data_IF_314148404755
#
_entry.id   IF_314148404755
#
_cell.length_a   1.000
_cell.length_b   1.000
_cell.length_c   1.000
_cell.angle_alpha   90.00
_cell.angle_beta   90.00
_cell.angle_gamma   90.00
#
_symmetry.space_group_name_H-M   'P 1'
#
loop_
_entity.id
_entity.type
_entity.pdbx_description
1 polymer ?
#
# COMPACT_ATOMS: atom_id res chain seq x y z
N UNK A 1 18.28 3.92 3.91
CA UNK A 1 16.90 4.51 3.18
C UNK A 1 16.83 3.57 1.88
N UNK A 2 17.69 2.69 1.35
CA UNK A 2 17.24 1.80 0.63
C UNK A 2 16.10 0.86 1.50
N UNK A 3 16.26 0.49 2.58
CA UNK A 3 15.34 0.46 4.15
C UNK A 3 13.63 0.71 4.10
N UNK A 4 13.32 1.76 3.34
CA UNK A 4 12.30 2.68 3.37
C UNK A 4 10.89 1.70 2.12
N UNK A 5 11.94 1.44 1.21
CA UNK A 5 11.13 0.43 0.34
C UNK A 5 10.96 -0.73 0.29
N UNK A 6 11.75 -1.28 1.20
CA UNK A 6 11.74 -2.93 1.43
C UNK A 6 10.53 -2.65 2.81
N UNK A 7 10.53 -1.68 3.75
CA UNK A 7 9.68 -1.45 4.30
C UNK A 7 7.88 -1.57 3.77
N UNK A 8 8.48 -0.13 2.95
CA UNK A 8 6.82 -0.14 2.30
C UNK A 8 6.16 -0.83 1.08
N UNK A 9 7.34 -2.57 0.37
CA UNK A 9 6.72 -3.54 -0.17
C UNK A 9 6.35 -4.45 1.34
N UNK A 10 6.42 -4.10 2.33
CA UNK A 10 6.78 -4.90 3.35
C UNK A 10 5.35 -4.47 4.18
N UNK A 11 5.04 -3.12 4.46
CA UNK A 11 3.84 -2.21 4.69
C UNK A 11 2.73 -2.82 3.44
N UNK A 12 3.03 -2.76 2.05
CA UNK A 12 1.86 -2.86 1.03
C UNK A 12 1.57 -4.51 1.26
N UNK A 13 2.62 -5.09 1.15
CA UNK A 13 2.07 -6.50 1.05
C UNK A 13 1.40 -6.63 2.98
N UNK A 14 1.63 -6.43 4.41
CA UNK A 14 0.88 -6.27 5.04
C UNK A 14 -0.61 -5.53 4.78
N UNK A 15 -0.73 -4.53 4.24
CA UNK A 15 -2.40 -3.98 4.22
C UNK A 15 -2.91 -5.03 3.48
N UNK A 16 -2.07 -4.98 2.05
CA UNK A 16 -2.98 -6.72 1.40
C UNK A 16 -3.25 -7.79 2.04
N UNK A 17 -2.65 -8.27 2.79
CA UNK A 17 -3.04 -9.16 3.81
C UNK A 17 -3.50 -8.15 4.76
N UNK A 18 -3.84 -7.62 5.66
CA UNK A 18 -4.88 -6.64 6.36
C UNK A 18 -5.72 -7.07 5.87
N UNK A 19 -6.90 -6.84 4.47
CA UNK A 19 -7.46 -6.64 3.59
C UNK A 19 -7.77 -8.26 3.07
N UNK A 20 -6.86 -9.29 3.40
CA UNK A 20 -7.03 -10.50 3.02
C UNK A 20 -7.34 -10.90 4.62
N UNK A 21 -6.89 -10.96 5.67
CA UNK A 21 -7.46 -11.18 6.94
C UNK A 21 -8.85 -10.55 7.52
N UNK A 22 -8.88 -9.22 7.08
CA UNK A 22 -10.96 -8.88 6.97
C UNK A 22 -11.70 -9.71 6.02
N UNK A 23 -11.01 -10.07 4.64
CA UNK A 23 -11.60 -10.83 4.25
C UNK A 23 -12.46 -12.11 4.43
N UNK A 24 -11.06 -12.51 5.48
CA UNK A 24 -11.26 -14.35 6.12
C UNK A 24 -12.30 -13.96 7.11
N UNK A 25 -12.05 -12.84 8.00
CA UNK A 25 -13.25 -12.30 8.95
C UNK A 25 -14.75 -12.62 8.91
N UNK A 26 -14.60 -12.03 7.91
CA UNK A 26 -16.23 -11.53 7.31
C UNK A 26 -16.61 -12.30 6.52
N UNK A 27 -15.78 -13.62 6.02
CA UNK A 27 -16.40 -14.60 5.02
C UNK A 27 -17.11 -15.79 6.54
N UNK A 28 -16.63 -15.23 7.64
CA UNK A 28 -17.25 -16.36 8.66
C UNK A 28 -18.13 -16.00 9.48
N UNK A 29 -18.65 -14.80 9.63
CA UNK A 29 -19.33 -14.19 10.09
C UNK A 29 -21.32 -14.17 9.57
N UNK A 30 -20.92 -14.34 8.47
CA UNK A 30 -22.13 -14.77 7.77
C UNK A 30 -22.30 -16.34 8.18
N UNK A 31 -21.71 -17.38 8.50
CA UNK A 31 -21.70 -18.18 8.93
C UNK A 31 -22.59 -19.42 10.14
N UNK A 32 -21.67 -18.52 11.16
CA UNK A 32 -21.95 -18.40 12.71
C UNK A 32 -23.05 -17.87 13.58
N UNK A 33 -24.21 -18.10 13.37
CA UNK A 33 -25.36 -17.64 14.80
C UNK A 33 -25.13 -18.43 15.59
N UNK A 34 -24.30 -19.60 15.56
CA UNK A 34 -24.32 -20.86 16.94
C UNK A 34 -23.59 -21.64 17.64
N UNK A 35 -22.50 -21.32 17.57
CA UNK A 35 -21.13 -22.42 18.46
C UNK A 35 -20.28 -21.17 19.08
N UNK A 36 -19.71 -21.79 20.63
CA UNK A 36 -19.16 -21.49 21.47
C UNK A 36 -18.43 -20.72 20.86
N UNK A 37 -18.29 -18.89 21.64
CA UNK A 37 -17.30 -18.00 21.40
C UNK A 37 -15.87 -18.65 22.23
N UNK A 38 -15.48 -19.12 23.35
CA UNK A 38 -14.27 -19.53 23.38
C UNK A 38 -13.29 -19.90 22.94
N UNK A 39 -13.43 -21.42 22.02
CA UNK A 39 -12.34 -21.51 21.57
C UNK A 39 -12.33 -21.12 19.99
N UNK A 40 -13.28 -20.40 19.76
CA UNK A 40 -12.97 -19.53 18.23
C UNK A 40 -11.87 -18.04 18.56
N UNK A 41 -12.28 -17.22 19.76
CA UNK A 41 -11.08 -16.20 20.12
C UNK A 41 -9.65 -16.70 20.13
N UNK A 42 -9.23 -17.50 21.10
CA UNK A 42 -7.93 -18.55 20.56
C UNK A 42 -7.60 -18.76 19.79
N UNK A 43 -8.08 -19.14 18.58
CA UNK A 43 -7.79 -19.34 17.24
C UNK A 43 -7.63 -18.02 16.65
N UNK A 44 -7.98 -17.12 16.67
CA UNK A 44 -8.13 -15.78 16.05
C UNK A 44 -6.94 -14.70 16.29
N UNK A 45 -6.90 -15.40 18.12
CA UNK A 45 -5.55 -14.32 18.60
C UNK A 45 -4.29 -14.89 18.27
N UNK A 46 -4.28 -16.27 18.31
CA UNK A 46 -3.11 -17.67 17.30
C UNK A 46 -2.84 -16.92 15.68
N UNK A 47 -3.79 -16.79 14.83
CA UNK A 47 -3.47 -16.51 13.82
C UNK A 47 -3.27 -15.04 13.70
N UNK A 48 -3.97 -13.81 14.13
CA UNK A 48 -3.07 -12.38 14.48
C UNK A 48 -2.01 -12.28 15.05
N UNK A 49 -1.29 -13.55 16.16
CA UNK A 49 -0.22 -13.51 16.43
C UNK A 49 0.61 -13.72 15.78
N UNK A 50 0.49 -15.24 14.93
CA UNK A 50 1.43 -15.65 13.57
C UNK A 50 1.64 -14.15 12.87
N UNK A 51 0.54 -13.55 12.32
CA UNK A 51 0.78 -12.51 11.45
C UNK A 51 1.49 -11.17 11.85
N UNK A 52 1.12 -11.10 12.95
CA UNK A 52 2.01 -10.21 13.35
C UNK A 52 3.54 -10.19 13.68
N UNK A 53 3.76 -11.27 13.92
CA UNK A 53 4.82 -12.08 13.82
C UNK A 53 5.64 -12.05 12.52
N UNK A 54 4.81 -11.87 11.78
CA UNK A 54 5.47 -12.45 9.95
C UNK A 54 5.61 -11.03 9.59
N UNK A 55 4.82 -10.24 10.23
CA UNK A 55 4.92 -9.01 9.23
C UNK A 55 6.42 -8.13 10.46
N UNK A 56 6.27 -8.29 11.15
CA UNK A 56 7.67 -7.86 12.22
C UNK A 56 9.00 -8.61 11.40
N UNK A 57 8.96 -9.89 11.22
CA UNK A 57 10.20 -10.48 10.49
C UNK A 57 10.42 -10.32 9.57
N UNK A 58 9.54 -9.47 8.43
CA UNK A 58 9.47 -9.11 6.92
C UNK A 58 10.01 -7.86 6.90
N UNK A 59 9.28 -7.43 7.84
CA UNK A 59 10.28 -5.76 8.19
C UNK A 59 11.56 -5.42 8.64
N UNK A 60 11.85 -6.06 9.58
CA UNK A 60 13.02 -5.90 10.17
C UNK A 60 14.37 -6.61 10.17
N UNK A 61 14.05 -8.02 9.89
CA UNK A 61 14.88 -9.40 9.74
C UNK A 61 14.90 -9.03 8.01
N UNK A 62 14.26 -9.24 7.08
CA UNK A 62 14.47 -9.12 5.79
C UNK A 62 15.09 -7.79 5.29
N UNK A 63 14.81 -6.88 5.32
CA UNK A 63 16.14 -5.62 5.52
C UNK A 63 17.16 -5.62 6.03
N UNK A 64 17.60 -6.02 7.22
CA UNK A 64 18.68 -6.22 7.63
C UNK A 64 19.72 -7.02 7.01
N UNK A 65 19.09 -8.18 6.57
CA UNK A 65 19.85 -9.17 5.84
C UNK A 65 19.90 -8.83 4.81
N UNK A 66 19.18 -8.01 3.70
CA UNK A 66 19.88 -7.68 2.60
C UNK A 66 20.59 -6.18 2.77
N UNK A 67 20.97 -5.79 4.16
CA UNK A 67 21.80 -4.72 4.53
C UNK A 67 23.08 -5.67 4.22
N UNK A 68 23.09 -6.59 5.22
CA UNK A 68 24.48 -7.36 5.70
C UNK A 68 24.84 -8.00 4.46
N UNK A 69 24.13 -8.65 3.32
CA UNK A 69 24.56 -9.35 2.33
C UNK A 69 25.10 -8.21 1.00
N UNK A 70 24.56 -6.88 1.10
CA UNK A 70 25.04 -6.00 0.53
C UNK A 70 26.73 -5.22 0.69
N UNK A 71 26.70 -5.37 2.04
CA UNK A 71 27.59 -4.47 2.45
C UNK A 71 28.74 -5.74 3.30
N UNK A 72 28.91 -6.99 3.30
CA UNK A 72 29.79 -8.04 3.23
C UNK A 72 31.09 -7.99 3.00
N UNK A 73 31.37 -7.23 1.76
CA UNK A 73 32.67 -6.81 1.23
C UNK A 73 33.07 -5.64 1.20
N UNK A 74 32.22 -4.93 1.78
CA UNK A 74 32.86 -3.11 1.17
C UNK A 74 33.99 -2.88 1.71
N UNK A 75 34.73 -2.14 1.15
CA UNK A 75 36.21 -0.97 1.15
C UNK A 75 35.50 -0.05 2.41
N UNK A 76 36.23 0.11 3.32
CA UNK A 76 35.91 1.18 4.30
C UNK A 76 36.69 2.54 4.63
N UNK A 77 37.56 2.36 3.14
CA UNK A 77 39.19 3.17 3.11
C UNK A 77 38.89 4.25 3.35
N UNK A 78 37.28 5.19 3.06
CA UNK A 78 37.52 6.19 2.04
C UNK A 78 35.99 7.03 3.22
N UNK A 79 36.15 8.40 3.75
CA UNK A 79 34.90 8.70 4.14
C UNK A 79 33.56 8.12 3.12
N UNK A 80 32.52 7.83 3.91
CA UNK A 80 31.83 7.22 3.07
C UNK A 80 30.29 7.86 3.72
N UNK A 81 29.47 8.53 2.53
CA UNK A 81 27.96 8.58 3.30
C UNK A 81 27.39 7.59 2.70
N UNK A 82 27.21 6.74 3.51
CA UNK A 82 26.15 5.35 2.95
C UNK A 82 25.10 5.48 2.41
N UNK A 83 24.24 6.85 1.96
CA UNK A 83 23.37 6.75 1.72
C UNK A 83 23.59 7.94 -0.15
N UNK A 84 24.52 8.50 -0.76
CA UNK A 84 24.71 9.41 -1.07
C UNK A 84 25.86 8.85 -2.20
N UNK A 85 27.16 8.14 -1.67
CA UNK A 85 28.17 7.54 -1.94
C UNK A 85 28.19 6.00 -1.41
N UNK A 86 27.93 5.24 -2.35
CA UNK A 86 28.36 3.30 -1.13
C UNK A 86 29.84 3.48 -1.37
N UNK A 87 29.99 2.87 -0.37
CA UNK A 87 31.84 2.40 -0.46
C UNK A 87 31.96 1.28 -1.87
N UNK A 88 33.38 1.52 -2.10
CA UNK A 88 33.81 0.88 -3.76
C UNK A 88 33.25 -0.57 -3.61
N UNK A 89 32.81 -1.43 -4.92
CA UNK A 89 32.92 -2.87 -5.13
C UNK A 89 31.53 -3.22 -4.39
N UNK A 90 30.67 -2.01 -3.52
CA UNK A 90 29.40 -2.25 -3.50
C UNK A 90 28.17 -2.07 -4.08
N UNK A 91 28.70 -1.47 -5.67
CA UNK A 91 27.99 -1.00 -6.37
C UNK A 91 26.74 -1.70 -7.30
N UNK A 92 27.58 -3.09 -7.77
CA UNK A 92 26.76 -4.11 -8.47
C UNK A 92 25.95 -4.16 -7.49
N UNK A 93 26.39 -5.09 -6.65
CA UNK A 93 25.24 -5.22 -5.17
C UNK A 93 23.83 -4.14 -5.11
N UNK A 94 24.63 -3.48 -5.31
CA UNK A 94 23.04 -2.48 -4.89
C UNK A 94 22.26 -2.33 -6.13
N UNK A 95 22.74 -1.91 -7.71
CA UNK A 95 21.86 -2.15 -8.60
C UNK A 95 21.71 -3.49 -9.13
N UNK A 96 21.42 -4.45 -8.56
CA UNK A 96 20.91 -5.83 -8.48
C UNK A 96 19.43 -5.65 -7.40
N UNK A 97 20.03 -4.82 -6.39
CA UNK A 97 18.75 -4.98 -5.40
C UNK A 97 18.10 -3.90 -5.92
N UNK A 98 18.39 -3.21 -6.18
CA UNK A 98 17.68 -1.61 -7.00
C UNK A 98 16.43 -2.46 -8.32
N UNK A 99 16.53 -3.48 -9.41
CA UNK A 99 16.20 -3.89 -10.27
C UNK A 99 15.20 -4.97 -9.72
N UNK A 100 15.59 -5.64 -8.70
CA UNK A 100 14.65 -6.62 -7.82
C UNK A 100 13.85 -5.44 -7.10
N UNK A 101 13.90 -4.88 -6.35
CA UNK A 101 12.88 -4.05 -5.94
C UNK A 101 11.73 -3.24 -6.75
N UNK A 102 12.66 -2.93 -8.26
CA UNK A 102 12.08 -2.30 -8.60
C UNK A 102 10.72 -3.36 -9.90
N UNK A 103 11.24 -4.33 -9.84
CA UNK A 103 10.53 -5.41 -10.30
C UNK A 103 9.34 -5.84 -9.71
N UNK A 104 9.77 -5.89 -8.24
CA UNK A 104 8.55 -6.22 -7.28
C UNK A 104 7.59 -5.67 -6.85
N UNK A 105 8.06 -4.18 -6.93
CA UNK A 105 6.90 -2.62 -6.99
C UNK A 105 5.99 -2.85 -8.43
N UNK A 106 6.41 -3.30 -9.71
CA UNK A 106 5.73 -3.66 -11.08
C UNK A 106 4.78 -4.94 -10.38
N UNK A 107 5.07 -5.89 -9.68
CA UNK A 107 4.36 -6.86 -9.45
C UNK A 107 3.14 -6.37 -8.61
N UNK A 108 3.49 -6.14 -7.16
CA UNK A 108 2.52 -5.19 -6.58
C UNK A 108 1.36 -4.68 -7.19
N UNK A 109 2.06 -3.38 -8.00
CA UNK A 109 1.09 -2.70 -8.69
C UNK A 109 -0.23 -3.55 -9.65
N UNK A 110 0.48 -4.72 -10.39
CA UNK A 110 -0.21 -5.73 -10.93
C UNK A 110 -1.15 -6.09 -10.28
N UNK A 111 -0.73 -6.43 -9.00
CA UNK A 111 -1.62 -7.36 -8.08
C UNK A 111 -2.98 -6.41 -7.10
N UNK A 112 -2.37 -5.46 -7.06
CA UNK A 112 -3.43 -4.69 -6.58
C UNK A 112 -4.34 -3.91 -7.56
N UNK A 113 -4.14 -3.54 -8.99
CA UNK A 113 -5.13 -3.75 -9.65
C UNK A 113 -5.87 -4.96 -10.23
N UNK A 114 -5.20 -6.40 -10.09
CA UNK A 114 -6.15 -7.66 -9.83
C UNK A 114 -7.38 -6.78 -8.68
N UNK A 115 -6.75 -6.91 -7.30
CA UNK A 115 -7.74 -7.04 -6.42
C UNK A 115 -8.69 -5.98 -6.56
N UNK A 116 -8.28 -4.53 -6.98
CA UNK A 116 -9.36 -3.64 -7.41
C UNK A 116 -10.31 -4.04 -8.01
N UNK A 117 -9.82 -4.70 -9.10
CA UNK A 117 -10.58 -4.72 -10.23
C UNK A 117 -12.00 -6.60 -9.68
N UNK A 118 -11.10 -6.97 -9.11
CA UNK A 118 -12.11 -8.00 -8.51
C UNK A 118 -13.15 -7.35 -6.99
N UNK A 119 -12.63 -6.28 -6.84
CA UNK A 119 -13.50 -5.85 -5.35
C UNK A 119 -14.69 -5.14 -6.31
N UNK A 120 -14.00 -4.40 -6.97
CA UNK A 120 -15.13 -3.11 -8.10
C UNK A 120 -16.28 -4.49 -8.22
N UNK A 121 -15.92 -5.77 -8.66
CA UNK A 121 -16.87 -6.55 -9.38
C UNK A 121 -17.96 -7.37 -8.35
N UNK A 122 -16.96 -7.25 -7.44
CA UNK A 122 -17.82 -7.63 -5.95
C UNK A 122 -19.03 -6.49 -5.63
N UNK A 123 -18.78 -5.50 -5.96
CA UNK A 123 -19.67 -3.99 -5.74
C UNK A 123 -20.61 -3.89 -6.26
N UNK A 124 -20.49 -4.70 -7.62
CA UNK A 124 -22.09 -5.06 -8.70
C UNK A 124 -22.94 -5.53 -8.22
N UNK A 125 -22.46 -6.86 -7.11
CA UNK A 125 -23.47 -7.87 -6.79
C UNK A 125 -24.34 -7.24 -5.71
N UNK A 126 -25.62 -7.53 -5.95
CA UNK A 126 -26.76 -7.40 -4.97
C UNK A 126 -26.71 -7.98 -3.56
N UNK A 127 -26.56 -8.98 -3.89
CA UNK A 127 -26.68 -9.61 -2.79
C UNK A 127 -25.57 -9.53 -1.56
N UNK A 128 -24.80 -8.54 -1.53
CA UNK A 128 -23.78 -8.53 -0.58
C UNK A 128 -24.69 -8.56 0.36
N UNK A 129 -24.18 -8.50 1.94
CA UNK A 129 -24.67 -7.95 2.86
C UNK A 129 -24.19 -6.71 3.43
N UNK A 130 -25.14 -6.21 3.92
CA UNK A 130 -24.44 -4.54 4.08
C UNK A 130 -23.16 -4.10 5.02
N UNK A 131 -22.85 -5.41 5.37
CA UNK A 131 -21.31 -4.90 6.02
C UNK A 131 -20.15 -5.26 5.13
N UNK A 132 -20.57 -6.61 4.29
CA UNK A 132 -19.37 -6.51 2.95
C UNK A 132 -19.47 -5.57 2.03
N UNK A 133 -20.81 -4.85 1.60
CA UNK A 133 -20.61 -3.52 0.87
C UNK A 133 -19.57 -2.13 1.14
N UNK A 134 -19.52 -2.39 3.05
CA UNK A 134 -19.05 -1.19 3.66
C UNK A 134 -17.47 -1.56 3.21
N UNK A 135 -16.96 -3.42 3.47
CA UNK A 135 -15.97 -3.22 3.38
C UNK A 135 -15.16 -3.70 1.82
N UNK A 136 -16.35 -4.17 0.85
CA UNK A 136 -15.83 -3.81 -0.30
C UNK A 136 -15.67 -2.41 -0.86
N UNK A 137 -16.08 -1.76 -0.40
CA UNK A 137 -15.97 -0.06 -0.73
C UNK A 137 -14.54 0.25 0.16
N UNK A 138 -13.70 -0.25 1.04
CA UNK A 138 -13.03 0.21 2.26
C UNK A 138 -11.78 -0.75 1.16
N UNK A 139 -12.44 -1.30 0.64
CA UNK A 139 -11.08 -2.34 0.28
C UNK A 139 -10.60 -1.60 -1.18
N UNK A 140 -11.49 -1.12 -1.91
CA UNK A 140 -11.28 -0.38 -2.99
C UNK A 140 -10.61 1.15 -2.86
N UNK A 141 -11.42 1.79 -2.56
CA UNK A 141 -10.13 2.85 -1.33
C UNK A 141 -8.95 2.81 -0.87
N UNK A 142 -8.47 1.86 -0.10
CA UNK A 142 -7.47 1.29 0.53
C UNK A 142 -6.75 0.99 -1.03
N UNK A 143 -6.77 0.01 -2.23
CA UNK A 143 -6.35 -0.57 -3.03
C UNK A 143 -5.69 0.83 -3.80
N UNK A 144 -7.04 1.90 -3.69
CA UNK A 144 -6.50 2.73 -4.39
C UNK A 144 -5.48 3.95 -4.29
N UNK A 145 -5.33 3.93 -2.68
CA UNK A 145 -4.23 4.93 -2.06
C UNK A 145 -3.39 3.81 -1.74
N UNK A 146 -3.09 2.98 -1.60
CA UNK A 146 -1.95 2.24 -1.89
C UNK A 146 -1.41 2.35 -3.21
N UNK A 147 -1.88 2.27 -3.78
CA UNK A 147 -1.63 1.80 -5.11
C UNK A 147 -0.77 3.79 -5.79
N UNK A 148 -1.67 4.46 -5.59
CA UNK A 148 -0.95 5.85 -6.01
C UNK A 148 -0.02 6.00 -5.39
N UNK A 149 0.56 6.12 -4.31
CA UNK A 149 1.97 5.54 -3.29
C UNK A 149 2.71 4.91 -4.16
N UNK A 150 2.27 3.36 -4.10
CA UNK A 150 2.96 3.02 -5.18
C UNK A 150 3.87 3.60 -5.91
N UNK A 151 3.32 4.41 -7.36
CA UNK A 151 3.02 4.96 -8.17
C UNK A 151 4.40 5.67 -8.11
N UNK A 152 3.36 6.50 -6.86
CA UNK A 152 4.84 8.26 -6.72
C UNK A 152 6.11 7.59 -6.15
N UNK A 153 6.51 6.75 -4.95
CA UNK A 153 7.50 5.69 -4.83
C UNK A 153 8.35 5.19 -6.10
N UNK A 154 7.54 4.61 -7.42
CA UNK A 154 8.01 4.26 -8.54
C UNK A 154 8.95 5.54 -9.24
N UNK A 155 7.83 6.12 -9.51
CA UNK A 155 8.07 7.45 -10.33
C UNK A 155 9.33 8.20 -9.44
N UNK A 156 10.03 8.17 -8.29
CA UNK A 156 10.88 8.78 -7.31
C UNK A 156 12.31 7.88 -7.93
N UNK A 157 11.83 6.78 -7.70
CA UNK A 157 12.93 5.90 -8.11
C UNK A 157 13.90 5.58 -9.04
N UNK A 158 12.42 5.80 -10.00
CA UNK A 158 13.59 5.72 -11.48
C UNK A 158 14.18 6.98 -11.91
N UNK A 159 13.81 8.30 -11.20
CA UNK A 159 14.28 9.72 -11.74
C UNK A 159 15.71 9.20 -10.78
N UNK A 160 15.66 8.69 -9.37
CA UNK A 160 17.02 8.54 -8.80
C UNK A 160 17.87 7.58 -9.46
N UNK A 161 17.30 6.25 -10.05
CA UNK A 161 18.43 4.90 -10.72
C UNK A 161 18.86 5.59 -12.17
N UNK A 162 17.91 6.69 -12.98
CA UNK A 162 18.49 7.86 -14.04
C UNK A 162 19.33 8.24 -13.48
N UNK A 163 19.43 9.17 -12.85
CA UNK A 163 20.09 10.91 -12.35
C UNK A 163 21.25 9.86 -11.47
N UNK A 164 21.32 9.16 -10.76
CA UNK A 164 22.81 8.46 -10.42
C UNK A 164 23.46 7.15 -11.60
N UNK A 165 22.97 6.83 -12.59
CA UNK A 165 23.73 6.35 -13.34
C UNK A 165 24.21 7.37 -14.49
N UNK A 166 23.14 8.36 -14.83
CA UNK A 166 23.43 9.66 -15.42
C UNK A 166 24.84 9.56 -15.41
N UNK A 167 25.51 10.60 -13.85
CA UNK A 167 26.15 11.21 -13.82
C UNK A 167 27.24 10.07 -12.99
N UNK A 168 27.04 8.76 -13.16
CA UNK A 168 28.21 7.80 -13.33
C UNK A 168 28.78 7.34 -14.80
N UNK A 169 28.06 7.40 -15.44
CA UNK A 169 28.42 7.08 -16.84
C UNK A 169 28.58 7.96 -17.90
N UNK A 170 28.52 9.46 -18.00
CA UNK A 170 28.51 10.56 -17.98
C UNK A 170 29.68 11.12 -17.41
N UNK A 171 30.58 11.15 -18.17
CA UNK A 171 31.99 11.86 -17.61
C UNK A 171 31.52 13.42 -18.25
N UNK A 172 30.38 14.18 -17.41
CA UNK A 172 30.57 15.59 -17.30
C UNK A 172 31.79 16.34 -16.90
N UNK A 173 32.51 16.72 -17.60
CA UNK A 173 33.54 17.84 -17.57
C UNK A 173 33.69 18.77 -16.06
N UNK A 174 32.24 19.08 -15.86
CA UNK A 174 31.91 20.29 -14.87
C UNK A 174 32.26 19.70 -13.61
N UNK A 175 32.20 18.55 -13.49
CA UNK A 175 32.23 17.68 -12.16
C UNK A 175 33.23 17.09 -11.92
N UNK A 176 34.59 16.58 -12.91
CA UNK A 176 35.86 16.28 -12.83
C UNK A 176 36.55 16.52 -11.79
N UNK A 177 36.55 18.34 -11.79
CA UNK A 177 37.45 19.17 -10.97
C UNK A 177 37.06 19.28 -9.59
N UNK A 178 35.18 19.20 -9.88
CA UNK A 178 34.81 19.46 -8.15
C UNK A 178 34.08 18.36 -7.31
N UNK A 179 34.57 18.24 -6.56
CA UNK A 179 34.10 17.07 -5.74
C UNK A 179 33.17 17.40 -4.77
N UNK A 180 32.81 18.96 -4.50
CA UNK A 180 31.36 19.70 -4.04
C UNK A 180 30.40 20.03 -4.51
N UNK A 181 30.44 20.03 -5.86
CA UNK A 181 29.39 20.40 -7.18
C UNK A 181 29.06 18.73 -7.39
N UNK A 182 29.57 17.44 -7.27
CA UNK A 182 29.17 16.70 -7.68
C UNK A 182 28.91 16.12 -6.28
N UNK A 183 28.48 16.24 -5.39
CA UNK A 183 28.34 16.00 -3.75
C UNK A 183 26.81 16.50 -4.22
N UNK A 184 26.57 17.74 -4.34
CA UNK A 184 25.15 18.52 -4.41
C UNK A 184 24.64 18.07 -5.20
N UNK A 185 25.06 17.63 -6.69
CA UNK A 185 23.86 17.32 -7.61
C UNK A 185 23.19 15.66 -6.99
N UNK A 186 24.07 14.69 -6.85
CA UNK A 186 23.83 13.92 -6.45
C UNK A 186 22.78 13.65 -5.19
N UNK A 187 22.90 14.70 -4.20
CA UNK A 187 21.95 14.97 -3.47
C UNK A 187 20.62 15.71 -3.74
N UNK A 188 20.68 16.27 -4.88
CA UNK A 188 19.28 16.74 -5.42
C UNK A 188 18.35 15.54 -6.38
N UNK A 189 19.34 14.64 -6.67
CA UNK A 189 18.47 13.71 -7.44
C UNK A 189 17.96 12.37 -6.49
N UNK A 190 18.81 12.86 -4.94
CA UNK A 190 18.49 11.69 -3.40
C UNK A 190 16.75 12.25 -3.41
N UNK A 191 15.44 11.94 -3.63
CA UNK A 191 14.61 12.09 -3.39
C UNK A 191 13.71 10.90 -2.81
N UNK A 192 14.34 10.40 -2.29
CA UNK A 192 13.73 9.37 -1.54
C UNK A 192 13.63 9.93 0.06
N UNK A 193 14.13 10.99 0.98
CA UNK A 193 13.84 11.75 2.06
C UNK A 193 12.60 12.76 1.71
N UNK A 194 12.70 12.84 0.62
CA UNK A 194 11.51 14.01 0.38
C UNK A 194 9.87 13.23 -0.13
N UNK A 195 9.99 11.54 -0.63
CA UNK A 195 9.14 10.94 -0.36
C UNK A 195 8.57 10.43 0.86
N UNK A 196 9.80 10.21 1.86
CA UNK A 196 9.01 9.57 3.51
C UNK A 196 8.84 11.01 4.08
N UNK A 197 8.93 12.29 3.85
CA UNK A 197 8.32 13.56 4.31
C UNK A 197 6.71 14.04 3.89
N UNK A 198 6.87 13.48 2.63
CA UNK A 198 5.24 13.75 1.93
C UNK A 198 4.68 12.39 1.56
N UNK A 199 5.08 11.60 2.65
CA UNK A 199 3.72 10.02 2.89
C UNK A 199 3.41 10.57 3.53
N UNK A 200 3.65 10.63 4.70
CA UNK A 200 2.28 11.02 6.28
C UNK A 200 1.49 12.14 5.57
N UNK A 201 2.07 13.39 4.84
CA UNK A 201 1.04 14.32 3.99
C UNK A 201 0.14 13.82 3.08
N UNK A 202 0.64 13.10 2.48
CA UNK A 202 -0.52 12.17 1.40
C UNK A 202 -1.24 11.28 2.02
N UNK A 203 -0.84 10.45 2.71
CA UNK A 203 -2.13 9.42 4.00
C UNK A 203 -3.09 10.49 4.78
N UNK A 204 -2.65 11.75 5.23
CA UNK A 204 -3.69 12.59 6.16
C UNK A 204 -4.66 13.08 5.00
N UNK A 205 -4.17 13.36 3.97
CA UNK A 205 -5.30 13.98 3.01
C UNK A 205 -6.31 12.66 2.43
N UNK A 206 -5.54 11.86 2.03
CA UNK A 206 -6.69 10.29 1.65
C UNK A 206 -7.78 10.00 2.95
N UNK A 207 -7.17 9.96 4.00
CA UNK A 207 -7.41 9.79 5.23
C UNK A 207 -8.29 10.83 5.42
N UNK A 208 -8.70 11.58 5.52
CA UNK A 208 -9.37 12.97 5.90
C UNK A 208 -10.57 12.71 4.35
N UNK A 209 -10.63 12.94 3.47
CA UNK A 209 -11.21 12.49 1.95
C UNK A 209 -11.76 11.08 2.15
N UNK A 210 -11.74 10.16 2.82
CA UNK A 210 -12.10 9.36 2.99
C UNK A 210 -12.72 9.19 4.04
N UNK A 211 -12.55 9.85 5.23
CA UNK A 211 -13.64 10.33 5.99
C UNK A 211 -14.43 11.34 5.92
N UNK A 212 -14.33 12.19 5.04
CA UNK A 212 -15.20 13.30 4.27
C UNK A 212 -16.57 12.34 3.84
N UNK A 213 -15.98 11.22 2.53
CA UNK A 213 -17.06 10.47 1.82
C UNK A 213 -17.67 9.45 3.13
N UNK A 214 -17.29 8.93 3.89
CA UNK A 214 -17.83 7.90 4.62
C UNK A 214 -19.29 9.27 5.20
N UNK A 215 -18.65 9.94 5.85
CA UNK A 215 -19.61 10.99 6.47
C UNK A 215 -20.82 11.59 5.32
N UNK A 216 -20.12 11.75 4.28
CA UNK A 216 -21.25 12.31 3.12
C UNK A 216 -22.06 10.93 3.12
N UNK A 217 -22.25 9.74 3.17
CA UNK A 217 -22.10 8.47 2.51
C UNK A 217 -23.54 7.83 3.88
N UNK A 218 -23.04 8.22 5.00
CA UNK A 218 -24.08 8.08 5.88
C UNK A 218 -25.03 8.99 6.07
N UNK A 219 -24.67 10.49 5.98
CA UNK A 219 -25.60 11.09 5.88
C UNK A 219 -26.88 11.06 4.63
N UNK A 220 -26.01 10.61 3.50
CA UNK A 220 -27.31 10.24 2.18
C UNK A 220 -27.70 9.23 2.58
N UNK A 221 -27.83 8.25 3.14
CA UNK A 221 -28.40 7.13 3.61
C UNK A 221 -29.28 7.14 5.18
N UNK A 222 -29.20 8.52 5.66
CA UNK A 222 -29.87 8.36 6.78
C UNK A 222 -30.88 9.60 6.33
N UNK A 223 -31.07 10.61 4.88
CA UNK A 223 -31.72 11.45 4.35
C UNK A 223 -32.58 10.77 3.85
N UNK A 224 -32.63 9.73 3.06
CA UNK A 224 -33.50 8.44 2.88
C UNK A 224 -34.69 8.37 4.56
N UNK A 225 -35.07 9.85 4.17
CA UNK A 225 -36.46 10.05 5.46
C UNK A 225 -37.57 8.51 5.71
N UNK A 226 -36.67 7.72 7.10
CA UNK A 226 -37.27 7.01 7.18
C UNK A 226 -38.40 6.74 8.33
N UNK A 227 -39.05 8.08 8.73
CA UNK A 227 -39.98 8.80 9.17
C UNK A 227 -41.16 9.32 8.42
N UNK A 228 -42.62 8.87 8.62
CA UNK A 228 -43.61 9.64 7.83
C UNK A 228 -44.06 9.40 6.39
N UNK A 229 -44.65 9.85 6.10
CA UNK A 229 -45.37 9.10 5.14
C UNK A 229 -44.25 9.60 3.44
N UNK A 230 -43.27 10.23 3.43
CA UNK A 230 -41.78 10.75 2.39
C UNK A 230 -41.07 9.38 2.58
N UNK A 231 -41.46 8.93 3.57
CA UNK A 231 -40.33 7.94 3.77
C UNK A 231 -40.95 6.91 4.23
N UNK A 232 -42.02 6.14 3.93
CA UNK A 232 -42.98 5.12 3.47
C UNK A 232 -42.92 5.26 2.04
N UNK A 233 -43.15 6.32 1.42
CA UNK A 233 -43.18 6.57 -0.02
C UNK A 233 -42.04 6.11 -0.26
N UNK A 234 -40.38 6.56 -0.40
CA UNK A 234 -39.43 6.29 -0.69
C UNK A 234 -39.13 4.79 -0.96
N UNK A 235 -39.50 4.02 0.74
CA UNK A 235 -39.52 2.62 1.04
C UNK A 235 -40.24 1.58 -0.21
N UNK A 236 -41.41 2.53 -0.34
CA UNK A 236 -42.61 1.45 -1.05
C UNK A 236 -41.98 1.29 -2.55
N UNK A 237 -41.07 2.82 -2.72
CA UNK A 237 -40.52 2.64 -4.56
C UNK A 237 -39.30 1.73 -4.46
N UNK A 238 -38.46 1.48 -3.40
CA UNK A 238 -37.45 0.93 -3.36
C UNK A 238 -37.85 -0.64 -3.40
N UNK A 239 -38.62 -1.10 -2.51
CA UNK A 239 -39.26 -2.34 -2.58
C UNK A 239 -40.23 -2.70 -4.16
N UNK A 240 -40.83 -1.40 -4.66
CA UNK A 240 -41.47 -1.88 -6.26
C UNK A 240 -40.15 -1.74 -7.22
N UNK A 241 -39.28 -1.37 -6.95
CA UNK A 241 -38.10 -1.44 -7.47
C UNK A 241 -37.27 -2.74 -7.57
N UNK A 242 -37.12 -3.33 -6.78
CA UNK A 242 -36.49 -4.70 -6.04
C UNK A 242 -37.42 -5.49 -6.71
N UNK A 243 -38.82 -5.26 -6.62
CA UNK A 243 -39.56 -6.66 -6.79
C UNK A 243 -39.76 -7.09 -8.56
N UNK A 244 -39.28 -5.53 -9.30
CA UNK A 244 -39.38 -5.54 -10.55
C UNK A 244 -38.18 -5.75 -11.33
N UNK A 245 -36.66 -5.85 -10.45
CA UNK A 245 -35.93 -6.50 -10.70
C UNK A 245 -35.54 -7.30 -10.91
N UNK A 246 -36.46 -8.41 -9.45
CA UNK A 246 -36.12 -9.91 -9.36
C UNK A 246 -37.85 -10.63 -10.04
N UNK A 247 -38.23 -9.85 -10.79
CA UNK A 247 -39.20 -10.82 -11.39
C UNK A 247 -39.89 -10.38 -12.91
N UNK A 248 -39.00 -8.86 -13.47
CA UNK A 248 -38.66 -9.32 -14.52
C UNK A 248 -37.57 -9.26 -15.50
N UNK A 249 -36.88 -9.71 -15.00
CA UNK A 249 -35.62 -10.94 -15.76
C UNK A 249 -35.65 -11.91 -15.58
#
# INVERSE_FOLDING_TARGET
MYFFAAIFHSILFTISYLMMIERFLDYQTECDIHVSMVPYAIVHSSIACCLFCGMLTQCIVLPLSLLVWVYQDADYKSPVITAISPPKGVEFRLNILYIFCFLLAILALILLQIVRYVNKRRESRIEISLSGRFQVVENIDTTTFISSILIINMMMSVIYITGTFSLRNFEFDVFINDNAALSTVKLIFYLHPLFAFLMPLISSYHLSKMRERRVKRREHLLAIKTKGREGSDAYNQLLHDQWQQHFLK
#
